data_IF_020201263015
#
_entry.id   IF_020201263015
#
_cell.length_a   1.000
_cell.length_b   1.000
_cell.length_c   1.000
_cell.angle_alpha   90.00
_cell.angle_beta   90.00
_cell.angle_gamma   90.00
#
_symmetry.space_group_name_H-M   'P 1'
#
loop_
_entity.id
_entity.type
_entity.pdbx_description
1 polymer ?
#
# COMPACT_ATOMS: atom_id res chain seq x y z
N UNK A 1 13.91 -11.57 -0.81
CA UNK A 1 14.29 -10.12 -1.75
C UNK A 1 15.18 -9.75 -1.89
N UNK A 2 15.20 -9.37 -3.28
CA UNK A 2 16.78 -9.67 -3.98
C UNK A 2 17.59 -8.11 -4.18
N UNK A 3 18.73 -8.04 -3.28
CA UNK A 3 19.44 -7.23 -3.29
C UNK A 3 21.02 -8.07 -3.13
N UNK A 4 22.12 -7.12 -3.29
CA UNK A 4 23.17 -7.30 -2.63
C UNK A 4 22.91 -7.10 -1.10
N UNK A 5 22.75 -6.55 -0.74
CA UNK A 5 22.40 -6.45 1.34
C UNK A 5 21.13 -7.12 1.63
N UNK A 6 21.55 -8.07 2.25
CA UNK A 6 20.69 -8.68 2.65
C UNK A 6 20.02 -8.26 4.06
N UNK A 7 20.80 -7.31 4.76
CA UNK A 7 20.66 -6.37 5.79
C UNK A 7 19.43 -5.09 5.34
N UNK A 8 19.57 -4.87 4.28
CA UNK A 8 18.67 -4.13 3.62
C UNK A 8 16.76 -4.63 3.91
N UNK A 9 16.77 -5.72 3.91
CA UNK A 9 15.55 -6.07 4.10
C UNK A 9 15.06 -6.22 6.12
N UNK A 10 16.12 -6.68 6.69
CA UNK A 10 15.73 -6.47 8.04
C UNK A 10 14.71 -4.60 8.31
N UNK A 11 15.34 -4.21 7.09
CA UNK A 11 15.33 -2.81 7.96
C UNK A 11 13.41 -2.33 7.16
N UNK A 12 12.92 -2.75 6.29
CA UNK A 12 12.06 -2.45 5.96
C UNK A 12 10.98 -2.82 6.62
N UNK A 13 10.13 -1.71 7.22
CA UNK A 13 9.25 -1.56 7.98
C UNK A 13 7.95 -1.27 7.34
N UNK A 14 7.35 -0.98 6.30
CA UNK A 14 6.24 -0.46 5.78
C UNK A 14 5.84 -1.82 4.43
N UNK A 15 4.15 -2.13 4.30
CA UNK A 15 4.08 -2.89 3.40
C UNK A 15 4.41 -1.29 1.96
N UNK A 16 4.33 -0.13 2.05
CA UNK A 16 4.74 0.21 1.10
C UNK A 16 6.02 0.08 0.57
N UNK A 17 7.46 0.07 1.44
CA UNK A 17 8.69 0.15 1.51
C UNK A 17 8.63 -1.24 0.36
N UNK A 18 7.71 -2.30 0.84
CA UNK A 18 8.14 -3.75 0.50
C UNK A 18 7.05 -3.57 -0.95
N UNK A 19 6.29 -2.74 -1.22
CA UNK A 19 5.49 -3.06 -3.22
C UNK A 19 6.33 -2.18 -3.81
N UNK A 20 6.59 -1.30 -3.40
CA UNK A 20 8.00 -0.43 -4.28
C UNK A 20 8.57 -1.38 -5.58
N UNK A 21 9.31 -2.53 -4.95
CA UNK A 21 9.75 -3.18 -5.99
C UNK A 21 8.96 -4.26 -6.95
N UNK A 22 7.76 -4.29 -6.16
CA UNK A 22 6.71 -5.41 -6.45
C UNK A 22 6.33 -4.60 -8.23
N UNK A 23 6.31 -5.41 -9.51
CA UNK A 23 5.97 -5.09 -10.88
C UNK A 23 4.51 -5.87 -10.97
N UNK A 24 4.10 -7.08 -10.75
CA UNK A 24 3.31 -7.76 -10.46
C UNK A 24 2.83 -8.14 -9.07
N UNK A 25 1.65 -8.21 -8.89
CA UNK A 25 0.94 -9.21 -7.57
C UNK A 25 -0.34 -9.35 -7.74
N UNK A 26 -0.96 -10.57 -8.62
CA UNK A 26 -2.63 -10.81 -8.53
C UNK A 26 -3.03 -11.34 -7.50
N UNK A 27 -2.50 -11.26 -6.28
CA UNK A 27 -3.48 -11.86 -5.34
C UNK A 27 -2.94 -11.14 -3.77
N UNK A 28 -2.40 -9.74 -4.43
CA UNK A 28 -2.19 -8.08 -3.28
C UNK A 28 -3.83 -8.28 -2.37
N UNK A 29 -4.57 -8.76 -3.07
CA UNK A 29 -5.72 -8.05 -2.19
C UNK A 29 -6.26 -9.16 -0.72
N UNK A 30 -5.94 -10.49 -1.49
CA UNK A 30 -5.68 -11.89 -0.33
C UNK A 30 -4.73 -11.59 0.57
N UNK A 31 -3.36 -11.08 0.12
CA UNK A 31 -2.52 -10.87 1.35
C UNK A 31 -2.94 -9.49 2.07
N UNK A 32 -3.47 -8.72 1.67
CA UNK A 32 -4.16 -7.57 2.12
C UNK A 32 -5.31 -8.38 3.20
N UNK A 33 -5.68 -8.92 2.72
CA UNK A 33 -7.58 -9.35 3.42
C UNK A 33 -6.26 -9.99 4.94
N UNK A 34 -5.87 -11.00 4.38
CA UNK A 34 -5.30 -12.48 5.62
C UNK A 34 -4.13 -11.31 6.76
N UNK A 35 -3.38 -9.91 5.89
CA UNK A 35 -2.96 -9.46 6.96
C UNK A 35 -3.53 -8.15 7.73
N UNK A 36 -4.67 -8.08 7.91
CA UNK A 36 -5.62 -6.91 8.21
C UNK A 36 -6.71 -8.21 8.86
N UNK A 37 -7.12 -9.36 8.74
CA UNK A 37 -7.99 -10.25 9.31
C UNK A 37 -6.75 -11.51 9.53
N UNK A 38 -5.97 -11.27 10.13
CA UNK A 38 -4.96 -12.96 10.36
C UNK A 38 -5.83 -14.04 11.12
N UNK A 39 -5.95 -15.21 10.16
CA UNK A 39 -7.12 -16.05 10.68
C UNK A 39 -5.53 -17.28 11.18
N UNK A 40 -5.49 -17.48 12.42
CA UNK A 40 -4.52 -18.46 13.07
C UNK A 40 -4.35 -19.72 11.94
N UNK A 41 -3.10 -19.76 11.56
CA UNK A 41 -2.40 -21.11 10.52
C UNK A 41 -2.82 -21.06 9.31
N UNK A 42 -3.43 -19.95 9.14
CA UNK A 42 -3.69 -19.78 7.52
C UNK A 42 -2.52 -19.58 6.59
N UNK A 43 -2.55 -20.43 5.49
CA UNK A 43 -1.32 -20.55 5.05
C UNK A 43 -1.73 -19.57 3.37
N UNK A 44 -0.38 -18.56 2.76
CA UNK A 44 -0.61 -17.65 2.09
C UNK A 44 0.40 -18.07 0.98
N UNK A 45 -0.03 -18.35 -0.06
CA UNK A 45 1.22 -18.65 -1.03
C UNK A 45 1.17 -18.43 -2.25
N UNK A 46 2.15 -17.53 -2.73
CA UNK A 46 1.95 -17.13 -4.03
C UNK A 46 3.60 -16.99 -5.14
N UNK A 47 3.52 -16.30 -6.71
CA UNK A 47 3.94 -16.05 -7.18
C UNK A 47 4.35 -14.21 -7.52
N UNK A 48 4.93 -13.63 -7.35
CA UNK A 48 5.35 -12.37 -6.83
C UNK A 48 6.30 -11.65 -8.87
N UNK A 49 6.24 -11.06 -9.47
CA UNK A 49 6.99 -9.97 -10.32
C UNK A 49 8.20 -8.68 -9.79
N UNK A 50 8.87 -8.71 -9.10
CA UNK A 50 9.95 -7.70 -8.69
C UNK A 50 10.92 -7.25 -9.34
N UNK A 51 11.40 -5.78 -9.45
CA UNK A 51 12.73 -4.85 -10.00
C UNK A 51 13.85 -4.89 -9.23
N UNK A 52 14.57 -6.13 -9.48
CA UNK A 52 15.54 -6.92 -9.32
C UNK A 52 16.59 -4.80 -8.67
N UNK A 53 17.31 -3.98 -7.97
CA UNK A 53 18.36 -3.36 -7.85
C UNK A 53 19.50 -3.35 -9.21
N UNK A 54 19.76 -4.49 -9.68
CA UNK A 54 20.70 -4.60 -10.47
C UNK A 54 20.07 -4.10 -12.25
N UNK A 55 18.62 -3.89 -11.90
CA UNK A 55 17.47 -3.68 -12.81
C UNK A 55 17.35 -4.63 -13.95
N UNK A 56 17.42 -5.90 -13.83
CA UNK A 56 16.62 -6.91 -14.41
C UNK A 56 14.96 -7.45 -12.99
N UNK A 57 14.47 -8.34 -14.23
CA UNK A 57 13.19 -8.99 -13.46
C UNK A 57 13.61 -10.09 -12.57
N UNK A 58 12.68 -10.44 -11.57
CA UNK A 58 13.04 -11.68 -10.75
C UNK A 58 11.34 -12.02 -10.56
N UNK A 59 11.42 -13.48 -10.48
CA UNK A 59 10.20 -14.08 -9.94
C UNK A 59 10.67 -14.83 -8.42
N UNK A 60 9.85 -14.18 -7.44
CA UNK A 60 9.38 -14.91 -5.86
C UNK A 60 8.01 -15.49 -5.73
N UNK A 61 8.45 -16.78 -4.87
CA UNK A 61 7.56 -17.07 -4.35
C UNK A 61 7.52 -16.57 -2.94
N UNK A 62 6.41 -16.02 -2.54
CA UNK A 62 6.15 -16.02 -1.27
C UNK A 62 5.32 -16.57 -0.34
N UNK A 63 5.68 -17.77 0.67
CA UNK A 63 4.70 -18.72 1.62
C UNK A 63 4.63 -17.79 2.52
N UNK A 64 3.64 -17.30 3.36
CA UNK A 64 2.90 -17.03 4.57
C UNK A 64 2.45 -17.32 5.40
N UNK A 65 2.64 -17.22 6.53
CA UNK A 65 1.71 -18.01 8.02
C UNK A 65 0.94 -16.88 8.97
N UNK A 66 0.01 -16.89 8.72
CA UNK A 66 -1.06 -15.95 10.10
C UNK A 66 -1.29 -16.64 11.44
N UNK A 67 -0.51 -15.81 12.23
CA UNK A 67 -0.56 -15.53 13.86
C UNK A 67 -1.48 -14.54 14.15
N UNK A 68 -2.20 -15.22 15.01
CA UNK A 68 -3.09 -14.62 15.64
C UNK A 68 -2.89 -14.82 17.13
N UNK A 69 -2.05 -14.93 17.84
CA UNK A 69 -2.05 -14.92 19.29
C UNK A 69 -1.81 -14.04 20.42
N UNK A 70 -1.42 -14.55 21.43
CA UNK A 70 -0.92 -13.69 22.24
C UNK A 70 0.45 -13.02 22.54
N UNK A 71 1.60 -13.41 21.64
CA UNK A 71 3.41 -13.33 21.40
C UNK A 71 3.10 -12.68 19.38
N UNK A 72 1.85 -12.85 18.93
CA UNK A 72 2.02 -11.92 17.33
C UNK A 72 0.53 -11.81 17.11
N UNK A 73 0.39 -10.58 16.11
CA UNK A 73 -1.39 -10.55 15.25
C UNK A 73 -0.41 -9.63 14.31
N UNK A 74 -0.76 -10.85 12.98
CA UNK A 74 -0.07 -10.63 11.66
C UNK A 74 -0.19 -12.14 11.25
N UNK A 75 0.56 -11.76 9.89
CA UNK A 75 1.83 -12.76 9.44
C UNK A 75 2.92 -12.79 9.17
N UNK A 76 3.84 -13.57 9.49
CA UNK A 76 5.08 -14.50 8.87
C UNK A 76 5.54 -14.45 7.56
N UNK A 77 6.19 -14.11 6.91
CA UNK A 77 6.25 -14.84 5.44
C UNK A 77 7.88 -14.87 5.35
N UNK A 78 8.44 -15.91 4.04
CA UNK A 78 9.51 -16.62 3.40
C UNK A 78 9.25 -15.45 2.02
N UNK A 79 10.19 -15.07 1.69
CA UNK A 79 10.33 -15.31 -0.17
C UNK A 79 11.64 -15.83 -0.73
N UNK A 80 11.23 -16.60 -1.35
CA UNK A 80 12.46 -17.40 -2.09
C UNK A 80 12.49 -16.86 -3.62
N UNK A 81 13.23 -16.82 -4.65
CA UNK A 81 13.43 -15.91 -5.51
C UNK A 81 13.85 -17.37 -6.62
N UNK A 82 13.14 -17.53 -7.35
CA UNK A 82 12.88 -18.85 -8.83
C UNK A 82 12.32 -18.87 -10.01
N UNK A 83 13.41 -17.72 -9.70
CA UNK A 83 13.64 -16.82 -11.66
C UNK A 83 14.35 -18.24 -12.20
N UNK A 84 15.25 -18.73 -11.51
CA UNK A 84 15.86 -20.25 -12.66
C UNK A 84 14.51 -21.03 -13.00
N UNK A 85 14.16 -21.17 -12.42
CA UNK A 85 12.68 -22.22 -12.75
C UNK A 85 11.34 -21.54 -13.80
N UNK A 86 10.97 -20.16 -13.11
CA UNK A 86 9.96 -20.24 -13.45
C UNK A 86 10.25 -18.26 -14.16
N UNK A 87 10.30 -18.14 -15.26
CA UNK A 87 11.00 -16.93 -15.39
C UNK A 87 10.16 -15.35 -15.03
N UNK A 88 10.37 -14.10 -14.86
CA UNK A 88 9.34 -13.20 -14.29
C UNK A 88 8.14 -13.16 -15.96
N UNK A 89 7.12 -13.22 -15.57
CA UNK A 89 5.99 -13.04 -16.27
C UNK A 89 5.40 -11.08 -16.05
N UNK A 90 5.72 -10.08 -17.40
CA UNK A 90 5.15 -9.00 -17.25
C UNK A 90 4.00 -9.07 -18.09
N UNK A 91 2.67 -8.70 -18.04
CA UNK A 91 1.51 -8.11 -18.44
C UNK A 91 1.91 -7.20 -19.64
N UNK A 92 1.04 -6.95 -20.83
CA UNK A 92 1.10 -6.31 -21.55
C UNK A 92 0.36 -4.87 -20.97
N UNK A 93 -0.31 -4.57 -20.40
CA UNK A 93 -0.84 -3.52 -19.44
C UNK A 93 0.77 -3.44 -18.49
N UNK A 94 1.23 -4.14 -17.98
CA UNK A 94 1.90 -3.59 -17.11
C UNK A 94 3.01 -2.50 -17.69
N UNK A 95 3.59 -3.37 -19.03
CA UNK A 95 4.81 -2.11 -19.44
C UNK A 95 4.22 -1.17 -20.00
N UNK A 96 3.04 -1.01 -20.72
CA UNK A 96 2.30 -0.15 -20.84
C UNK A 96 2.41 1.33 -19.58
N UNK A 97 2.02 0.53 -18.52
CA UNK A 97 2.82 1.21 -17.33
C UNK A 97 3.79 1.33 -16.69
N UNK A 98 5.06 0.82 -17.48
CA UNK A 98 6.40 1.12 -17.09
C UNK A 98 6.94 2.60 -17.93
N UNK A 99 6.43 2.39 -19.67
CA UNK A 99 6.86 3.95 -20.28
C UNK A 99 5.63 5.11 -20.01
N UNK A 100 5.03 5.27 -19.23
CA UNK A 100 4.01 6.32 -19.19
C UNK A 100 5.06 7.46 -18.32
N UNK A 101 4.67 8.73 -18.91
CA UNK A 101 5.35 9.56 -17.71
C UNK A 101 4.16 10.05 -16.98
N UNK A 102 4.31 10.08 -15.55
CA UNK A 102 2.88 10.08 -14.76
C UNK A 102 2.41 11.45 -14.60
N UNK A 103 1.56 12.26 -14.84
CA UNK A 103 1.33 13.93 -14.88
C UNK A 103 1.60 14.09 -13.20
N UNK A 104 1.94 15.07 -13.21
CA UNK A 104 2.63 15.60 -11.89
C UNK A 104 1.50 16.24 -11.03
N UNK A 105 0.35 16.52 -11.72
CA UNK A 105 -0.83 17.06 -10.75
C UNK A 105 -1.87 16.22 -11.17
N UNK A 106 -1.44 14.76 -11.39
CA UNK A 106 -2.85 13.92 -11.53
C UNK A 106 -2.72 13.13 -10.05
N UNK A 107 -4.33 13.33 -9.43
CA UNK A 107 -4.55 12.52 -8.32
C UNK A 107 -4.18 11.08 -8.09
N UNK A 108 -3.83 10.53 -7.12
CA UNK A 108 -3.50 9.13 -6.87
C UNK A 108 -4.46 8.48 -6.60
N UNK A 109 -4.04 7.21 -6.71
CA UNK A 109 -5.22 6.37 -6.12
C UNK A 109 -4.52 5.04 -5.45
N UNK A 110 -5.23 4.44 -4.35
CA UNK A 110 -4.36 3.81 -3.26
C UNK A 110 -5.31 2.52 -2.89
N UNK A 111 -4.88 1.95 -2.20
CA UNK A 111 -5.45 0.72 -0.51
C UNK A 111 -5.03 1.38 0.52
N UNK A 112 -6.23 2.16 1.51
CA UNK A 112 -5.78 2.25 3.03
C UNK A 112 -5.91 1.40 3.75
N UNK A 113 -5.11 0.44 4.30
CA UNK A 113 -5.52 0.01 5.54
C UNK A 113 -5.76 0.54 6.57
N UNK A 114 -6.48 -0.54 7.71
CA UNK A 114 -6.86 0.50 8.82
C UNK A 114 -6.65 -0.92 9.60
N UNK A 115 -5.10 -1.32 10.40
CA UNK A 115 -4.97 -2.62 11.23
C UNK A 115 -5.86 -2.30 12.45
N UNK A 116 -6.29 -3.24 13.07
CA UNK A 116 -6.72 -3.56 14.16
C UNK A 116 -5.97 -3.75 15.04
N UNK A 117 -4.65 -3.64 14.96
CA UNK A 117 -3.68 -3.85 15.99
C UNK A 117 -2.61 -2.37 16.32
N UNK A 118 -2.97 -1.45 15.34
CA UNK A 118 -2.76 -0.32 14.86
C UNK A 118 -3.70 0.86 14.86
N UNK A 119 -3.59 1.62 15.63
CA UNK A 119 -4.36 3.06 15.36
C UNK A 119 -3.46 3.92 14.05
N UNK A 120 -2.70 3.57 13.43
CA UNK A 120 -2.14 4.29 12.06
C UNK A 120 -2.45 3.20 10.60
N UNK A 121 -3.78 4.56 10.02
CA UNK A 121 -3.75 4.09 8.83
C UNK A 121 -2.91 3.80 7.61
N UNK A 122 -2.30 2.52 7.23
CA UNK A 122 -1.36 2.64 6.22
C UNK A 122 -1.90 2.33 4.69
N UNK A 123 -1.29 3.03 3.86
CA UNK A 123 -0.81 2.91 2.46
C UNK A 123 -0.62 1.43 1.86
N UNK A 124 -1.95 0.42 1.73
CA UNK A 124 -1.15 -1.07 1.67
C UNK A 124 -0.55 -1.26 0.46
N UNK A 125 -0.97 -0.90 -0.61
CA UNK A 125 -0.83 -0.56 -1.99
C UNK A 125 -1.21 0.86 -2.97
N UNK A 126 -0.08 0.69 -3.64
CA UNK A 126 -0.61 2.22 -4.93
C UNK A 126 -1.39 1.30 -5.92
N UNK A 127 -2.49 2.21 -6.50
CA UNK A 127 -3.33 1.65 -7.86
C UNK A 127 -2.96 2.41 -8.83
N UNK A 128 -1.98 2.05 -9.44
CA UNK A 128 -1.84 2.71 -11.06
C UNK A 128 -0.12 3.82 -10.26
N UNK A 129 0.14 4.59 -10.89
CA UNK A 129 1.92 5.45 -10.93
C UNK A 129 1.09 6.18 -9.61
N UNK A 130 1.96 6.63 -8.71
CA UNK A 130 2.58 7.59 -7.83
C UNK A 130 2.61 8.50 -8.27
N UNK A 131 2.47 9.62 -8.60
CA UNK A 131 2.42 11.06 -8.75
C UNK A 131 3.85 11.83 -7.91
N UNK A 132 4.62 12.32 -8.75
CA UNK A 132 6.41 12.39 -8.36
C UNK A 132 5.64 13.79 -7.37
N UNK A 133 5.00 14.14 -6.91
CA UNK A 133 4.82 15.41 -5.96
C UNK A 133 5.02 14.37 -4.17
N UNK A 134 4.27 13.09 -4.30
CA UNK A 134 4.33 12.42 -3.23
C UNK A 134 5.09 11.48 -2.72
N UNK A 135 6.11 12.21 -1.41
CA UNK A 135 7.76 11.36 -1.10
C UNK A 135 7.00 9.83 -0.64
N UNK A 136 6.30 9.24 -1.49
CA UNK A 136 5.96 7.72 -0.73
C UNK A 136 7.55 7.02 -0.48
N UNK A 137 8.24 7.40 -0.94
CA UNK A 137 9.73 6.55 -1.28
C UNK A 137 10.80 6.54 0.16
N UNK A 138 10.58 7.22 0.98
CA UNK A 138 11.52 7.64 1.94
C UNK A 138 11.58 6.22 2.96
N UNK A 139 13.00 6.07 2.87
CA UNK A 139 13.28 4.99 3.80
C UNK A 139 12.90 5.27 5.14
N UNK A 140 12.70 4.47 6.32
CA UNK A 140 12.92 4.53 7.52
C UNK A 140 11.60 5.20 8.03
N UNK A 141 11.07 5.91 7.34
CA UNK A 141 9.88 6.78 7.48
C UNK A 141 8.20 6.22 7.03
N UNK A 142 7.44 5.51 7.62
CA UNK A 142 6.56 4.55 7.56
C UNK A 142 5.28 5.63 7.48
N UNK A 143 5.51 6.95 8.33
CA UNK A 143 4.49 7.83 8.11
C UNK A 143 4.38 8.82 6.67
N UNK A 144 3.16 7.92 6.04
CA UNK A 144 3.06 8.38 4.68
C UNK A 144 1.80 9.65 4.76
N UNK A 145 1.08 9.32 5.83
CA UNK A 145 -0.27 10.04 6.18
C UNK A 145 0.33 10.86 7.45
N UNK A 146 0.00 12.50 7.40
CA UNK A 146 0.50 13.63 8.92
C UNK A 146 0.11 12.64 9.86
N UNK A 147 0.31 12.62 11.12
CA UNK A 147 -0.40 11.68 12.74
C UNK A 147 -1.91 12.08 12.96
N UNK A 148 -1.33 13.82 12.86
CA UNK A 148 -2.75 14.54 13.81
C UNK A 148 -3.82 14.24 12.33
N UNK A 149 -3.89 13.76 11.35
CA UNK A 149 -5.13 13.37 10.20
C UNK A 149 -5.26 12.05 10.62
N UNK A 150 -4.73 11.01 11.29
CA UNK A 150 -5.49 9.58 11.69
C UNK A 150 -6.40 9.80 12.34
N UNK A 151 -6.93 9.95 13.30
CA UNK A 151 -8.37 10.26 14.04
C UNK A 151 -9.31 10.72 13.52
N UNK A 152 -9.41 11.11 11.98
CA UNK A 152 -10.58 11.93 11.42
C UNK A 152 -10.09 10.52 10.22
N UNK A 153 -9.28 10.44 9.63
CA UNK A 153 -9.80 8.70 8.92
C UNK A 153 -9.93 7.47 9.24
N UNK A 154 -9.71 7.15 10.41
CA UNK A 154 -10.07 6.66 11.22
C UNK A 154 -11.93 6.67 11.71
N UNK A 155 -12.09 7.83 11.50
CA UNK A 155 -13.47 8.11 11.77
C UNK A 155 -14.38 8.00 10.75
N UNK A 156 -13.88 8.34 9.32
CA UNK A 156 -14.51 7.89 8.10
C UNK A 156 -14.23 6.56 8.14
N UNK A 157 -13.75 5.30 8.60
CA UNK A 157 -13.75 4.11 8.59
C UNK A 157 -14.99 3.48 8.88
N UNK A 158 -15.21 4.01 10.63
CA UNK A 158 -16.22 4.17 11.10
C UNK A 158 -17.59 4.09 10.78
N UNK A 159 -17.43 5.67 9.73
CA UNK A 159 -18.69 6.31 8.92
C UNK A 159 -18.87 5.12 7.83
N UNK A 160 -17.88 4.96 6.93
CA UNK A 160 -18.59 3.88 6.41
C UNK A 160 -18.59 2.20 6.34
N UNK A 161 -18.32 2.17 7.72
CA UNK A 161 -18.81 0.54 8.07
C UNK A 161 -20.52 0.96 8.26
N UNK A 162 -20.92 1.69 8.81
CA UNK A 162 -22.55 1.34 8.55
C UNK A 162 -23.26 2.44 7.60
N UNK A 163 -22.42 2.81 6.46
CA UNK A 163 -23.15 3.47 5.02
C UNK A 163 -23.13 1.72 4.10
N UNK A 164 -23.93 2.65 2.80
CA UNK A 164 -24.09 1.68 1.49
C UNK A 164 -22.44 1.19 1.55
N UNK A 165 -22.55 0.27 0.55
CA UNK A 165 -21.42 -0.15 0.15
C UNK A 165 -20.84 0.57 -1.01
N UNK A 166 -21.32 1.04 -1.65
CA UNK A 166 -20.96 1.82 -2.77
C UNK A 166 -20.56 3.92 -1.94
N UNK A 167 -20.69 4.19 -0.63
CA UNK A 167 -21.19 4.86 -0.60
C UNK A 167 -19.61 5.82 -0.32
N UNK A 168 -19.12 6.91 -0.82
CA UNK A 168 -17.82 7.79 -0.60
C UNK A 168 -18.09 9.10 0.72
N UNK A 169 -16.68 9.08 0.77
CA UNK A 169 -16.72 9.80 2.01
C UNK A 169 -14.98 10.39 1.88
N UNK A 170 -15.03 11.96 1.61
CA UNK A 170 -14.15 13.08 1.77
C UNK A 170 -13.40 13.40 3.32
N UNK A 171 -12.18 13.11 3.56
CA UNK A 171 -11.61 13.39 4.64
C UNK A 171 -10.51 14.39 4.21
N UNK A 172 -10.25 15.29 4.49
CA UNK A 172 -9.12 16.74 4.75
C UNK A 172 -8.12 16.09 5.16
N UNK A 173 -6.27 15.85 4.44
CA UNK A 173 -5.63 15.52 5.15
C UNK A 173 -4.22 16.02 4.91
N UNK A 174 -3.31 15.48 5.25
CA UNK A 174 -2.08 16.07 4.90
C UNK A 174 -1.30 14.93 4.59
N UNK A 175 -0.45 14.77 2.90
CA UNK A 175 0.11 13.67 2.65
C UNK A 175 1.69 14.10 2.48
N UNK A 176 2.66 13.04 2.68
CA UNK A 176 4.24 13.40 3.01
C UNK A 176 4.59 13.72 1.26
N UNK A 177 4.87 14.75 0.88
CA UNK A 177 5.27 15.19 -0.19
C UNK A 177 6.94 16.28 -0.32
N UNK A 178 6.86 16.55 -1.70
CA UNK A 178 8.29 17.12 -1.73
C UNK A 178 8.03 18.57 -1.42
N UNK A 179 7.65 19.22 -0.36
CA UNK A 179 7.50 20.54 -0.62
C UNK A 179 8.40 21.29 0.87
N UNK A 180 8.82 22.30 1.38
CA UNK A 180 9.36 23.21 2.17
C UNK A 180 8.62 22.21 3.82
N UNK A 181 7.69 22.36 3.89
CA UNK A 181 7.27 21.66 5.13
C UNK A 181 7.35 20.16 5.16
N UNK A 182 7.60 19.25 3.83
CA UNK A 182 7.41 17.74 3.85
C UNK A 182 5.79 17.30 3.90
N UNK A 183 4.95 18.23 3.91
CA UNK A 183 3.63 18.09 4.02
C UNK A 183 2.53 18.56 2.92
N UNK A 184 2.32 17.44 2.18
CA UNK A 184 0.99 18.64 1.37
C UNK A 184 -0.37 18.24 1.40
N UNK A 185 -1.40 19.51 1.60
CA UNK A 185 -2.56 19.21 2.07
C UNK A 185 -3.51 18.56 0.90
N UNK A 186 -4.05 17.79 1.26
CA UNK A 186 -5.01 17.10 0.55
C UNK A 186 -6.01 16.33 1.09
N UNK A 187 -7.27 16.38 -0.30
CA UNK A 187 -8.25 15.52 0.07
C UNK A 187 -8.34 14.50 -0.54
N UNK A 188 -8.58 13.23 0.84
CA UNK A 188 -8.61 12.05 0.46
C UNK A 188 -9.88 11.29 0.56
N UNK A 189 -10.67 11.03 -0.95
CA UNK A 189 -11.95 10.37 -1.03
C UNK A 189 -12.03 9.38 -0.44
N UNK A 190 -12.55 8.03 0.03
CA UNK A 190 -12.48 6.89 0.54
C UNK A 190 -13.78 6.18 0.56
N UNK A 191 -13.93 4.45 -0.78
CA UNK A 191 -14.74 4.15 0.16
C UNK A 191 -14.47 2.67 0.39
N UNK A 192 -15.59 1.52 1.18
CA UNK A 192 -14.82 0.40 1.02
C UNK A 192 -14.54 -0.28 0.07
N UNK A 193 -13.12 -1.23 0.21
CA UNK A 193 -13.21 -2.34 -0.41
C UNK A 193 -14.10 -3.28 -0.73
N UNK A 194 -14.39 -3.96 -1.88
CA UNK A 194 -15.69 -5.04 -1.71
C UNK A 194 -15.40 -6.00 -1.02
N UNK A 195 -16.70 -6.62 -0.21
CA UNK A 195 -16.13 -7.74 0.61
C UNK A 195 -16.28 -7.36 1.97
N UNK A 196 -16.20 -8.44 2.86
CA UNK A 196 -16.03 -8.30 4.30
C UNK A 196 -14.85 -7.26 4.58
N UNK A 197 -14.09 -7.61 4.04
CA UNK A 197 -12.58 -6.85 3.95
C UNK A 197 -12.14 -5.48 3.91
N UNK A 198 -13.66 -4.62 3.45
CA UNK A 198 -14.07 -3.19 2.98
C UNK A 198 -14.26 -2.86 4.72
N UNK A 199 -13.98 -3.17 5.74
CA UNK A 199 -14.58 -2.48 7.02
C UNK A 199 -13.14 -2.10 7.57
N UNK A 200 -11.66 -2.80 6.87
CA UNK A 200 -10.86 -2.18 7.46
C UNK A 200 -9.66 -2.00 5.59
N UNK A 201 -10.33 -1.77 4.56
CA UNK A 201 -9.58 -1.55 3.88
C UNK A 201 -10.14 -0.94 2.82
N UNK A 202 -9.67 0.25 2.50
CA UNK A 202 -10.63 1.17 1.70
C UNK A 202 -9.32 1.31 0.36
N UNK A 203 -10.68 1.74 -0.76
CA UNK A 203 -10.02 1.86 -2.08
C UNK A 203 -10.33 3.44 -1.96
N UNK A 204 -8.65 4.24 -1.65
CA UNK A 204 -8.64 6.00 -1.68
C UNK A 204 -8.30 6.61 -3.09
N UNK A 205 -9.30 7.90 -3.12
CA UNK A 205 -7.89 8.70 -4.42
C UNK A 205 -7.87 10.25 -3.45
N UNK A 206 -6.41 9.88 -4.20
CA UNK A 206 -5.94 11.05 -2.84
C UNK A 206 -5.56 12.52 -3.97
N UNK A 207 -6.39 13.70 -3.61
CA UNK A 207 -6.15 14.84 -4.48
C UNK A 207 -5.21 16.13 -3.98
N UNK A 208 -4.65 16.93 -4.50
CA UNK A 208 -3.79 18.09 -3.50
C UNK A 208 -5.26 19.26 -3.45
N UNK A 209 -5.57 19.68 -2.47
CA UNK A 209 -6.12 20.28 -1.55
C UNK A 209 -6.38 21.29 -2.02
N UNK A 210 -7.43 22.05 -2.86
CA UNK A 210 -7.73 23.27 -4.30
C UNK A 210 -7.82 24.61 -2.81
N UNK A 211 -5.96 25.30 -3.10
CA UNK A 211 -6.43 26.24 -2.13
C UNK A 211 -7.24 27.56 -2.63
N UNK A 212 -8.24 27.08 -1.70
CA UNK A 212 -9.55 28.47 -1.81
C UNK A 212 -8.77 30.04 -1.52
N UNK A 213 -8.99 30.74 -2.35
CA UNK A 213 -7.96 32.23 -2.57
C UNK A 213 -9.06 32.85 -1.55
N UNK A 214 -8.73 32.96 -0.46
CA UNK A 214 -9.67 34.24 0.59
C UNK A 214 -9.00 35.02 -0.60
N UNK A 215 -10.29 36.05 -0.55
CA UNK A 215 -10.18 37.07 -1.31
C UNK A 215 -10.24 38.18 0.04
#
# INVERSE_FOLDING_TARGET
MSTDDADGFKRIRSPGEFFRKVVRFDAVSDLIELATHPTPDAIFSTNITVLHDRGNLMNWQITTRSRNDNHHTGMRGITHDITDVIPPAISPLETLGLTSTPDPNAPAAALLAFPSTSPTPVIANWIGKVPTWIDWQREGDTNLIHPDNWPDLTRTAVLLQAALPDSETTTPARIRAHTPTGWQPVTITSRRYPGEVGDRLHIIRIEKATLKETG
#
